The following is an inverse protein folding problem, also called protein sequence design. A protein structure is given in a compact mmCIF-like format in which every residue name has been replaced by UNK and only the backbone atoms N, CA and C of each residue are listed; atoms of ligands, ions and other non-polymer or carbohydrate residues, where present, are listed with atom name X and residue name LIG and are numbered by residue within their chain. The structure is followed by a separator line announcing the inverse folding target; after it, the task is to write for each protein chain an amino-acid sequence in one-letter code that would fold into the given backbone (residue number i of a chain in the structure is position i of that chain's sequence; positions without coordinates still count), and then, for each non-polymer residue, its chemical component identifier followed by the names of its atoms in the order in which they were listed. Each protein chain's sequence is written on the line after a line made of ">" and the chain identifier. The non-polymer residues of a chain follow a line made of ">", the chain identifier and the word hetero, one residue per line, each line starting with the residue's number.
data_IF_423833334384
#
_entry.id   IF_423833334384
#
_cell.length_a   1.000
_cell.length_b   1.000
_cell.length_c   1.000
_cell.angle_alpha   90.00
_cell.angle_beta   90.00
_cell.angle_gamma   90.00
#
_symmetry.space_group_name_H-M   'P 1'
#
loop_
_entity.id
_entity.type
_entity.pdbx_description
1 polymer ?
#
# COMPACT_ATOMS: atom_id res chain seq x y z
N UNK A 1 5.61 -7.84 -33.22
CA UNK A 1 5.12 -6.56 -32.99
C UNK A 1 6.11 -6.13 -31.79
N UNK A 2 6.87 -5.42 -32.19
CA UNK A 2 8.11 -4.82 -30.78
C UNK A 2 7.62 -4.07 -30.81
N UNK A 3 7.18 -3.47 -29.08
CA UNK A 3 7.47 -2.23 -28.73
C UNK A 3 8.49 -1.13 -29.12
N UNK A 4 8.42 0.11 -29.27
CA UNK A 4 9.37 1.18 -29.39
C UNK A 4 9.89 1.52 -28.37
N UNK A 5 11.31 0.70 -28.19
CA UNK A 5 12.52 0.97 -27.01
C UNK A 5 12.16 2.03 -27.22
N UNK A 6 12.30 3.02 -26.00
CA UNK A 6 12.30 4.72 -25.47
C UNK A 6 13.99 4.95 -25.66
N UNK A 7 14.76 4.70 -26.49
CA UNK A 7 16.07 5.10 -27.00
C UNK A 7 16.03 6.50 -26.18
N UNK A 8 16.86 6.59 -24.86
CA UNK A 8 17.41 7.85 -24.03
C UNK A 8 18.28 8.62 -25.68
N UNK A 9 17.60 9.64 -25.98
CA UNK A 9 18.25 10.38 -26.84
C UNK A 9 20.08 10.20 -27.03
N UNK A 10 20.55 10.15 -27.96
CA UNK A 10 21.79 9.78 -28.35
C UNK A 10 22.57 10.84 -27.57
N UNK A 11 23.13 11.01 -26.81
CA UNK A 11 23.93 12.20 -26.00
C UNK A 11 25.26 12.54 -26.76
N UNK A 12 24.93 13.98 -27.34
CA UNK A 12 26.00 14.45 -27.99
C UNK A 12 27.50 14.07 -27.65
N UNK A 13 28.55 13.42 -27.88
CA UNK A 13 29.93 13.35 -27.63
C UNK A 13 30.58 13.80 -26.89
N UNK A 14 30.40 15.46 -27.00
CA UNK A 14 30.75 16.46 -25.78
C UNK A 14 29.41 17.27 -25.53
N UNK A 15 29.43 16.90 -23.97
CA UNK A 15 28.22 18.28 -23.90
C UNK A 15 28.70 18.73 -22.55
N UNK A 16 29.11 19.98 -22.45
CA UNK A 16 29.42 20.55 -21.20
C UNK A 16 28.94 20.40 -20.10
N UNK A 17 27.54 19.94 -19.98
CA UNK A 17 27.06 19.33 -18.53
C UNK A 17 27.56 18.07 -18.27
N UNK A 18 28.29 16.87 -19.14
CA UNK A 18 28.50 15.78 -18.80
C UNK A 18 29.90 15.74 -18.12
N UNK A 19 30.85 17.07 -18.87
CA UNK A 19 32.40 17.59 -18.94
C UNK A 19 32.28 18.10 -17.36
N UNK A 20 31.24 18.68 -16.68
CA UNK A 20 30.93 19.24 -15.42
C UNK A 20 30.59 18.03 -14.75
N UNK A 21 29.48 17.22 -14.50
CA UNK A 21 29.35 15.84 -14.01
C UNK A 21 30.42 15.06 -13.95
N UNK A 22 31.51 14.94 -14.71
CA UNK A 22 32.27 14.12 -14.70
C UNK A 22 33.63 14.53 -13.70
N UNK A 23 33.94 15.68 -13.66
CA UNK A 23 34.46 16.31 -12.96
C UNK A 23 34.05 16.80 -11.41
N UNK A 24 33.20 17.16 -11.43
CA UNK A 24 32.60 17.31 -10.45
C UNK A 24 30.98 15.88 -9.81
N UNK A 25 31.40 14.67 -9.36
CA UNK A 25 30.73 13.66 -9.38
C UNK A 25 29.97 13.94 -7.46
N UNK A 26 30.34 14.71 -6.71
CA UNK A 26 30.19 15.25 -5.40
C UNK A 26 29.01 16.42 -6.02
N UNK A 27 28.81 17.25 -6.90
CA UNK A 27 27.98 17.72 -6.85
C UNK A 27 26.42 17.61 -8.01
N UNK A 28 27.25 16.55 -9.04
CA UNK A 28 26.34 15.56 -9.45
C UNK A 28 25.68 14.34 -9.26
N UNK A 29 25.96 14.11 -8.03
CA UNK A 29 25.82 12.54 -7.66
C UNK A 29 23.82 12.34 -7.80
N UNK A 30 23.55 11.35 -8.56
CA UNK A 30 22.59 10.91 -8.28
C UNK A 30 21.86 9.77 -7.31
N UNK A 31 23.10 9.45 -6.59
CA UNK A 31 22.48 8.73 -5.44
C UNK A 31 21.31 9.30 -4.31
N UNK A 32 20.12 8.35 -4.49
CA UNK A 32 19.25 8.76 -3.69
C UNK A 32 19.40 8.02 -2.55
N UNK A 33 19.62 8.57 -1.01
CA UNK A 33 19.95 7.98 0.08
C UNK A 33 18.56 7.85 1.07
N UNK A 34 18.27 6.80 0.47
CA UNK A 34 16.83 5.86 1.17
C UNK A 34 17.44 5.55 2.60
N UNK A 35 16.49 6.19 3.48
CA UNK A 35 16.71 5.89 4.94
C UNK A 35 15.78 4.63 5.20
N UNK A 36 16.37 3.17 5.50
CA UNK A 36 16.48 2.11 6.29
C UNK A 36 15.59 1.96 7.21
N UNK A 37 14.86 1.93 7.32
CA UNK A 37 14.10 1.98 8.92
C UNK A 37 14.02 0.26 9.25
N UNK A 38 15.15 -0.31 10.05
CA UNK A 38 15.31 -1.57 10.56
C UNK A 38 14.35 -2.12 11.53
N UNK A 39 12.84 -2.84 11.36
CA UNK A 39 12.58 -2.95 12.62
C UNK A 39 12.30 -4.19 13.31
N UNK A 40 13.22 -4.44 14.51
CA UNK A 40 13.46 -5.83 14.48
C UNK A 40 12.26 -6.72 14.76
N UNK A 41 12.04 -7.80 15.03
CA UNK A 41 11.22 -8.77 15.32
C UNK A 41 10.41 -8.42 16.37
N UNK A 42 11.43 -8.78 17.50
CA UNK A 42 11.14 -8.35 18.67
C UNK A 42 10.01 -7.04 19.34
N UNK A 43 10.64 -5.91 18.58
CA UNK A 43 10.26 -4.41 18.94
C UNK A 43 8.07 -4.79 18.25
N UNK A 44 8.56 -4.92 17.15
CA UNK A 44 7.27 -5.08 16.46
C UNK A 44 6.04 -6.27 17.58
N UNK A 45 6.76 -7.26 18.08
CA UNK A 45 5.97 -8.08 18.32
C UNK A 45 5.43 -7.82 19.37
N UNK A 46 6.35 -6.89 20.33
CA UNK A 46 6.01 -5.89 21.66
C UNK A 46 4.87 -5.12 21.09
N UNK A 47 5.22 -4.30 20.32
CA UNK A 47 4.40 -3.27 19.81
C UNK A 47 3.27 -3.69 19.88
N UNK A 48 2.69 -5.10 18.99
CA UNK A 48 1.35 -5.64 18.37
C UNK A 48 0.65 -5.85 19.59
N UNK A 49 1.60 -6.76 20.81
CA UNK A 49 0.86 -7.04 21.61
C UNK A 49 0.45 -5.89 22.92
N UNK A 50 0.70 -4.61 22.40
CA UNK A 50 0.69 -3.63 23.68
C UNK A 50 -0.06 -2.45 22.92
N UNK A 51 -0.66 -2.79 21.61
CA UNK A 51 -2.01 -1.81 20.71
C UNK A 51 -3.09 -2.29 21.38
N UNK A 52 -3.54 -3.29 22.09
CA UNK A 52 -5.01 -2.72 22.14
C UNK A 52 -5.31 -2.91 23.52
N UNK A 53 -3.98 -2.62 24.25
CA UNK A 53 -4.16 -1.88 25.74
C UNK A 53 -3.57 -0.26 26.12
N UNK A 54 -3.44 0.01 24.98
CA UNK A 54 -3.00 1.29 24.82
C UNK A 54 -3.95 2.35 24.08
N UNK A 55 -5.15 1.60 23.58
CA UNK A 55 -6.13 2.33 22.89
C UNK A 55 -5.94 2.87 21.83
N UNK A 56 -4.93 2.44 20.78
CA UNK A 56 -4.58 3.03 19.55
C UNK A 56 -4.96 2.12 18.24
N UNK A 57 -5.83 1.81 18.33
CA UNK A 57 -7.00 1.09 17.18
C UNK A 57 -6.71 1.68 16.06
N UNK A 58 -7.16 3.29 16.28
CA UNK A 58 -6.68 4.44 14.60
C UNK A 58 -5.56 3.92 14.07
N UNK A 59 -4.17 4.25 15.28
CA UNK A 59 -2.83 4.36 14.62
C UNK A 59 -2.14 2.76 13.81
N UNK A 60 -3.36 1.84 14.13
CA UNK A 60 -3.08 0.48 13.99
C UNK A 60 -3.87 0.60 12.58
N UNK A 61 -5.24 0.90 12.31
CA UNK A 61 -5.85 1.16 11.43
C UNK A 61 -5.26 1.90 10.41
N UNK A 62 -4.60 3.24 10.37
CA UNK A 62 -4.12 3.66 9.86
C UNK A 62 -2.81 3.24 8.93
N UNK A 63 -1.97 2.39 10.04
CA UNK A 63 -1.01 1.50 9.97
C UNK A 63 -1.24 0.60 8.51
N UNK A 64 -2.11 -0.23 8.91
CA UNK A 64 -2.39 -1.10 8.19
C UNK A 64 -2.98 -0.85 6.89
N UNK A 65 -3.60 0.45 7.09
CA UNK A 65 -4.30 0.61 5.80
C UNK A 65 -3.04 1.12 4.85
N UNK A 66 -2.14 1.78 4.87
CA UNK A 66 -0.93 2.29 4.46
C UNK A 66 -0.48 1.38 3.80
N UNK A 67 -0.22 0.13 4.91
CA UNK A 67 0.08 -1.18 3.90
C UNK A 67 -0.61 -2.07 3.06
N UNK A 68 -1.84 -1.55 2.95
CA UNK A 68 -2.68 -2.25 2.08
C UNK A 68 -1.99 -1.10 0.96
N UNK A 69 -2.83 0.00 1.15
CA UNK A 69 -2.65 1.32 -0.30
C UNK A 69 -1.19 0.53 -1.24
N UNK A 70 -0.17 0.34 -0.26
CA UNK A 70 1.02 0.09 -0.98
C UNK A 70 1.20 -1.19 -1.44
N UNK A 71 0.23 -2.59 -1.17
CA UNK A 71 0.95 -3.69 -1.46
C UNK A 71 -0.28 -4.44 -2.25
N UNK A 72 -1.23 -3.99 -1.83
CA UNK A 72 -2.56 -4.81 -2.18
C UNK A 72 -3.25 -4.11 -2.86
N UNK A 73 -4.10 -2.71 -2.69
CA UNK A 73 -4.76 -1.78 -3.48
C UNK A 73 -4.55 -0.50 -3.42
N UNK A 74 -4.01 0.31 -4.54
CA UNK A 74 -3.48 1.58 -4.11
C UNK A 74 -4.81 2.36 -4.29
N UNK A 75 -6.06 2.25 -4.83
CA UNK A 75 -7.34 2.63 -4.71
C UNK A 75 -8.38 2.98 -3.55
N UNK A 76 -7.40 2.46 -2.51
CA UNK A 76 -8.04 2.08 -0.74
C UNK A 76 -8.50 3.60 -0.64
N UNK A 77 -9.19 4.01 0.04
CA UNK A 77 -9.83 5.35 0.95
C UNK A 77 -10.26 4.72 2.38
N UNK A 78 -10.32 5.55 3.09
CA UNK A 78 -10.55 5.19 4.78
C UNK A 78 -12.13 5.42 4.79
N UNK A 79 -13.02 5.56 5.60
CA UNK A 79 -14.13 5.23 5.73
C UNK A 79 -14.07 6.56 6.98
N UNK A 80 -14.27 7.74 5.70
CA UNK A 80 -14.62 9.07 6.50
C UNK A 80 -16.11 9.53 6.81
N UNK A 81 -16.19 9.27 7.63
CA UNK A 81 -17.95 9.45 8.53
C UNK A 81 -17.84 9.44 9.96
N UNK A 82 -18.91 9.88 10.69
CA UNK A 82 -19.41 9.98 12.14
C UNK A 82 -19.65 8.23 12.49
N UNK A 83 -19.27 7.73 13.30
CA UNK A 83 -19.05 6.21 13.49
C UNK A 83 -20.90 6.03 14.14
N UNK A 84 -21.73 6.74 13.92
CA UNK A 84 -22.94 6.84 14.43
C UNK A 84 -24.00 7.19 13.14
N UNK A 85 -24.17 6.64 12.18
CA UNK A 85 -24.91 6.15 10.82
C UNK A 85 -24.85 5.01 9.89
N UNK A 86 -25.56 4.33 10.27
CA UNK A 86 -26.35 3.04 9.43
C UNK A 86 -25.39 2.67 8.58
N UNK A 87 -24.57 1.38 8.68
CA UNK A 87 -24.17 0.41 7.61
C UNK A 87 -22.74 0.17 6.75
N UNK A 88 -21.85 1.00 7.21
CA UNK A 88 -20.63 1.21 7.25
C UNK A 88 -20.01 -0.11 8.03
N UNK A 89 -19.85 -1.49 7.98
CA UNK A 89 -19.47 -2.37 8.59
C UNK A 89 -17.78 -2.62 8.12
N UNK A 90 -17.16 -1.55 7.61
CA UNK A 90 -15.88 -1.83 7.31
C UNK A 90 -14.95 -0.09 7.48
N UNK A 91 -13.71 -0.88 7.40
CA UNK A 91 -12.82 0.34 8.07
C UNK A 91 -12.08 1.22 6.69
N UNK A 92 -12.28 0.37 5.95
CA UNK A 92 -11.74 1.44 4.55
C UNK A 92 -12.31 0.15 3.05
N UNK A 93 -12.45 1.16 2.44
CA UNK A 93 -13.14 0.70 0.90
C UNK A 93 -12.51 1.07 -0.32
N UNK A 94 -12.22 0.31 -1.43
CA UNK A 94 -11.92 0.74 -2.62
C UNK A 94 -12.68 1.33 -3.64
N UNK A 95 -12.35 2.35 -4.43
CA UNK A 95 -13.24 3.36 -5.41
C UNK A 95 -12.78 2.74 -6.48
N UNK A 96 -13.62 2.14 -7.10
CA UNK A 96 -13.67 2.15 -8.86
C UNK A 96 -12.57 2.93 -9.99
N UNK A 97 -11.99 2.07 -10.51
CA UNK A 97 -10.92 2.92 -11.48
C UNK A 97 -10.63 1.73 -12.45
N UNK A 98 -10.47 3.14 -14.00
CA UNK A 98 -10.65 2.62 -15.20
C UNK A 98 -9.05 1.21 -15.36
N UNK A 99 -9.56 0.09 -16.40
CA UNK A 99 -8.66 -0.87 -16.46
C UNK A 99 -7.46 -0.55 -17.13
N UNK A 100 -6.92 0.63 -17.45
CA UNK A 100 -5.77 1.35 -17.97
C UNK A 100 -4.82 1.24 -17.10
N UNK A 101 -5.45 2.06 -15.56
CA UNK A 101 -4.98 2.83 -14.43
C UNK A 101 -4.22 1.02 -13.75
N UNK A 102 -5.74 0.35 -13.47
CA UNK A 102 -5.15 -0.59 -12.72
C UNK A 102 -4.15 -1.71 -13.36
N UNK A 103 -4.14 -1.51 -14.74
CA UNK A 103 -2.98 -2.55 -15.23
C UNK A 103 -1.41 -2.15 -15.14
N UNK A 104 -1.51 -0.86 -14.49
CA UNK A 104 0.10 -0.95 -13.93
C UNK A 104 0.16 -0.83 -12.54
N UNK A 105 -0.58 -1.33 -12.05
CA UNK A 105 -0.58 -1.92 -10.46
C UNK A 105 0.37 -3.30 -10.24
N UNK A 106 1.03 -3.87 -9.27
CA UNK A 106 2.04 -4.86 -9.41
C UNK A 106 1.12 -5.56 -8.93
N UNK A 107 0.10 -5.88 -9.00
CA UNK A 107 -1.08 -7.08 -8.17
C UNK A 107 -1.34 -7.89 -9.73
N UNK A 108 -1.37 -9.09 -9.95
CA UNK A 108 -1.40 -9.82 -11.24
C UNK A 108 -2.47 -9.91 -11.48
N UNK A 109 -3.39 -9.64 -10.75
CA UNK A 109 -5.18 -9.85 -11.22
C UNK A 109 -5.85 -8.77 -11.00
N UNK A 110 -6.21 -7.96 -11.78
CA UNK A 110 -6.88 -6.92 -11.60
C UNK A 110 -8.21 -6.94 -12.31
N UNK A 111 -8.77 -8.43 -12.93
CA UNK A 111 -9.99 -8.26 -13.75
C UNK A 111 -11.22 -7.61 -12.55
N UNK A 112 -10.91 -7.57 -11.53
CA UNK A 112 -11.94 -6.65 -10.25
C UNK A 112 -11.67 -5.16 -9.58
N UNK A 113 -11.02 -4.81 -10.70
CA UNK A 113 -10.90 -3.06 -10.23
C UNK A 113 -11.77 -2.44 -10.76
N UNK A 114 -12.61 -2.89 -11.33
CA UNK A 114 -14.13 -1.82 -11.56
C UNK A 114 -15.27 -2.34 -9.93
N UNK A 115 -14.43 -3.44 -9.22
CA UNK A 115 -15.67 -3.72 -8.16
C UNK A 115 -15.08 -3.44 -7.11
N UNK A 116 -15.97 -3.02 -6.15
CA UNK A 116 -15.65 -2.55 -4.38
C UNK A 116 -15.48 -3.67 -3.84
N UNK A 117 -13.88 -3.32 -3.51
CA UNK A 117 -13.69 -4.19 -2.21
C UNK A 117 -13.85 -3.26 -0.90
N UNK A 118 -14.09 -4.36 0.14
CA UNK A 118 -13.85 -3.97 1.61
C UNK A 118 -12.87 -4.71 2.05
N UNK A 119 -12.65 -3.59 3.40
CA UNK A 119 -11.03 -4.29 4.07
C UNK A 119 -11.39 -3.98 5.47
N UNK A 120 -11.57 -5.08 6.43
CA UNK A 120 -11.47 -4.65 8.00
C UNK A 120 -9.88 -4.99 8.48
N UNK A 121 -10.17 -4.24 9.70
CA UNK A 121 -8.46 -4.62 10.30
C UNK A 121 -8.78 -4.77 11.96
N UNK A 122 -7.81 -5.54 12.01
CA UNK A 122 -8.14 -6.19 13.37
C UNK A 122 -6.71 -7.12 14.24
N UNK A 123 -6.40 -6.08 15.60
CA UNK A 123 -5.68 -6.13 16.39
C UNK A 123 -5.63 -7.73 17.12
N UNK A 124 -6.87 -8.44 16.83
CA UNK A 124 -7.22 -9.56 18.16
C UNK A 124 -6.09 -10.60 17.53
N UNK A 125 -5.42 -10.86 18.03
CA UNK A 125 -4.53 -12.27 18.73
C UNK A 125 -5.24 -13.34 18.01
N UNK A 126 -6.81 -13.84 18.77
CA UNK A 126 -6.99 -14.64 17.81
C UNK A 126 -7.76 -14.51 16.99
N UNK A 127 -7.08 -13.71 15.68
CA UNK A 127 -7.59 -13.49 14.46
C UNK A 127 -8.02 -14.62 13.53
N UNK A 128 -7.13 -15.78 13.74
CA UNK A 128 -8.14 -16.57 12.81
C UNK A 128 -9.54 -16.93 13.02
N UNK A 129 -9.63 -17.23 14.16
CA UNK A 129 -11.17 -17.78 14.45
C UNK A 129 -12.23 -16.21 13.97
N UNK A 130 -11.63 -14.85 14.18
CA UNK A 130 -12.33 -13.99 13.81
C UNK A 130 -12.56 -13.87 12.30
N UNK A 131 -11.72 -14.19 11.19
CA UNK A 131 -11.81 -14.14 10.27
C UNK A 131 -12.75 -15.28 9.74
N UNK A 132 -12.61 -16.58 9.70
CA UNK A 132 -13.36 -17.52 9.90
C UNK A 132 -14.98 -17.03 10.30
N UNK A 133 -14.73 -16.44 11.44
CA UNK A 133 -16.51 -15.98 11.56
C UNK A 133 -17.06 -14.53 10.65
N UNK A 134 -16.06 -14.08 10.01
CA UNK A 134 -16.58 -12.75 8.72
C UNK A 134 -16.40 -13.28 7.68
N UNK A 135 -15.99 -14.32 7.24
CA UNK A 135 -16.05 -14.99 5.89
C UNK A 135 -17.75 -15.31 5.76
N UNK A 136 -17.75 -16.40 7.51
CA UNK A 136 -18.93 -16.86 7.58
C UNK A 136 -20.11 -15.55 7.51
N UNK A 137 -19.96 -14.51 7.70
CA UNK A 137 -20.98 -13.58 8.01
C UNK A 137 -21.14 -12.77 6.65
N UNK A 138 -20.19 -12.90 5.90
CA UNK A 138 -20.14 -12.24 4.48
C UNK A 138 -19.89 -12.92 3.19
N UNK A 139 -20.83 -12.78 2.67
CA UNK A 139 -21.00 -13.91 1.21
C UNK A 139 -19.94 -12.85 0.18
N UNK A 140 -19.03 -13.76 0.25
CA UNK A 140 -17.52 -14.16 -1.35
C UNK A 140 -17.24 -12.46 -1.76
N UNK A 141 -17.02 -11.56 -1.02
CA UNK A 141 -16.58 -9.86 -1.58
C UNK A 141 -15.25 -9.43 -0.78
N UNK A 142 -15.04 -9.77 0.45
CA UNK A 142 -14.03 -9.11 1.36
C UNK A 142 -12.46 -9.56 1.41
N UNK A 143 -11.70 -8.76 1.53
CA UNK A 143 -10.36 -8.77 1.36
C UNK A 143 -9.91 -8.65 2.82
N UNK A 144 -9.42 -9.17 3.47
CA UNK A 144 -9.23 -9.31 4.95
C UNK A 144 -7.41 -9.65 5.19
N UNK A 145 -7.33 -8.37 6.10
CA UNK A 145 -6.18 -8.23 6.63
C UNK A 145 -5.77 -8.32 7.92
N UNK A 146 -4.99 -9.11 8.69
CA UNK A 146 -5.19 -9.41 10.01
C UNK A 146 -3.54 -9.61 10.14
#
# INVERSE_FOLDING_TARGET
>A
MREPTKTAPEQPKYSPSRYMRARHPDLFSDSVSEVAYEVGREVLSYHLETFTNQKDEAAFESFAQRLCEKFIAPNIRPQTGPVGGGDGKTDAETFPVSREISARWFVRDNDKAGGRKAFAFSAKKTWRSKIKSDVAAIGSGLVLVS
#
